data_IF_929989867665
#
_entry.id   IF_929989867665
#
_cell.length_a   1.000
_cell.length_b   1.000
_cell.length_c   1.000
_cell.angle_alpha   90.00
_cell.angle_beta   90.00
_cell.angle_gamma   90.00
#
_symmetry.space_group_name_H-M   'P 1'
#
loop_
_entity.id
_entity.type
_entity.pdbx_description
1 polymer ?
#
# COMPACT_ATOMS: atom_id res chain seq x y z
N UNK A 1 -17.13 0.64 -25.71
CA UNK A 1 -16.82 1.78 -25.24
C UNK A 1 -17.62 2.81 -26.33
N UNK A 2 -18.48 3.85 -26.04
CA UNK A 2 -18.43 4.92 -27.19
C UNK A 2 -16.98 5.71 -28.04
N UNK A 3 -17.32 5.97 -28.93
CA UNK A 3 -15.64 6.58 -29.81
C UNK A 3 -14.84 7.67 -29.24
N UNK A 4 -15.97 8.35 -28.29
CA UNK A 4 -15.26 9.61 -27.54
C UNK A 4 -14.75 8.90 -26.84
N UNK A 5 -15.12 8.38 -25.63
CA UNK A 5 -14.53 7.70 -24.36
C UNK A 5 -12.98 6.62 -25.15
N UNK A 6 -13.12 6.36 -26.15
CA UNK A 6 -12.28 5.33 -26.87
C UNK A 6 -11.28 6.40 -27.07
N UNK A 7 -11.37 7.15 -28.02
CA UNK A 7 -10.49 8.11 -28.38
C UNK A 7 -9.57 8.94 -26.97
N UNK A 8 -10.38 8.73 -25.95
CA UNK A 8 -9.68 9.49 -24.38
C UNK A 8 -8.55 8.72 -23.57
N UNK A 9 -9.26 7.43 -23.96
CA UNK A 9 -7.82 6.62 -23.50
C UNK A 9 -7.00 6.79 -24.27
N UNK A 10 -7.12 6.42 -25.95
CA UNK A 10 -5.95 6.17 -26.76
C UNK A 10 -5.17 8.03 -26.69
N UNK A 11 -5.45 8.70 -26.53
CA UNK A 11 -4.63 9.97 -25.96
C UNK A 11 -4.18 9.65 -24.80
N UNK A 12 -4.55 9.50 -24.13
CA UNK A 12 -3.90 9.17 -22.45
C UNK A 12 -2.85 8.20 -22.64
N UNK A 13 -2.92 7.28 -23.15
CA UNK A 13 -2.14 6.07 -23.52
C UNK A 13 -0.87 6.41 -24.75
N UNK A 14 -1.03 6.81 -25.66
CA UNK A 14 -0.15 7.66 -26.46
C UNK A 14 1.37 8.65 -25.58
N UNK A 15 0.28 8.63 -24.05
CA UNK A 15 1.69 9.66 -23.31
C UNK A 15 2.51 8.60 -22.40
N UNK A 16 2.07 7.36 -22.42
CA UNK A 16 2.28 6.58 -21.40
C UNK A 16 3.95 6.29 -20.84
N UNK A 17 4.79 5.88 -21.73
CA UNK A 17 5.91 6.29 -21.73
C UNK A 17 6.41 7.34 -20.68
N UNK A 18 6.08 8.65 -20.81
CA UNK A 18 6.35 9.97 -20.14
C UNK A 18 5.82 10.27 -19.12
N UNK A 19 4.69 9.54 -18.53
CA UNK A 19 4.01 9.15 -17.54
C UNK A 19 4.50 7.88 -16.49
N UNK A 20 5.26 7.19 -17.55
CA UNK A 20 5.79 5.81 -16.80
C UNK A 20 7.33 6.43 -16.02
N UNK A 21 7.98 7.81 -16.79
CA UNK A 21 9.07 8.44 -16.26
C UNK A 21 8.73 9.20 -14.69
N UNK A 22 8.13 9.77 -15.07
CA UNK A 22 7.36 10.68 -14.10
C UNK A 22 6.66 9.73 -12.67
N UNK A 23 5.96 8.79 -13.30
CA UNK A 23 5.68 7.98 -11.88
C UNK A 23 6.95 7.20 -11.22
N UNK A 24 8.04 6.96 -11.81
CA UNK A 24 9.32 6.07 -10.99
C UNK A 24 10.39 7.94 -10.52
N UNK A 25 10.26 8.70 -11.31
CA UNK A 25 10.45 9.81 -10.43
C UNK A 25 9.80 10.26 -8.79
N UNK A 26 8.71 10.45 -9.06
CA UNK A 26 7.29 10.70 -7.93
C UNK A 26 7.49 9.59 -6.70
N UNK A 27 7.80 8.32 -7.30
CA UNK A 27 7.71 7.48 -6.22
C UNK A 27 9.31 7.08 -5.60
N UNK A 28 10.20 7.18 -6.03
CA UNK A 28 11.58 7.64 -5.67
C UNK A 28 11.73 9.28 -4.74
N UNK A 29 11.10 9.44 -4.96
CA UNK A 29 10.91 11.37 -4.58
C UNK A 29 10.33 10.51 -3.09
N UNK A 30 8.88 9.67 -3.98
CA UNK A 30 7.77 9.77 -2.68
C UNK A 30 8.69 8.28 -1.54
N UNK A 31 9.12 7.78 -1.88
CA UNK A 31 9.75 6.51 -0.90
C UNK A 31 11.13 6.36 -0.44
N UNK A 32 11.97 7.62 -1.25
CA UNK A 32 13.18 8.06 -1.14
C UNK A 32 14.13 6.50 -1.86
N UNK A 33 13.65 5.70 -2.31
CA UNK A 33 14.07 4.53 -3.25
C UNK A 33 12.74 3.80 -4.46
N UNK A 34 13.52 3.52 -5.63
CA UNK A 34 12.46 2.63 -6.18
C UNK A 34 12.18 1.50 -5.90
N UNK A 35 11.62 0.95 -5.89
CA UNK A 35 11.20 -0.62 -5.49
C UNK A 35 11.16 -1.43 -6.37
N UNK A 36 11.82 -2.49 -6.16
CA UNK A 36 12.08 -3.67 -7.10
C UNK A 36 11.37 -3.82 -8.16
N UNK A 37 9.87 -3.65 -7.60
CA UNK A 37 8.82 -4.44 -8.21
C UNK A 37 8.46 -3.33 -9.81
N UNK A 38 8.44 -2.06 -9.20
CA UNK A 38 8.02 -0.66 -10.46
C UNK A 38 8.47 -1.28 -12.01
N UNK A 39 10.11 -1.50 -12.13
CA UNK A 39 10.42 -1.95 -13.68
C UNK A 39 10.24 -2.77 -13.96
N UNK A 40 9.86 -3.93 -12.98
CA UNK A 40 9.08 -5.12 -13.64
C UNK A 40 7.86 -4.90 -14.19
N UNK A 41 7.04 -4.23 -13.46
CA UNK A 41 5.14 -3.22 -13.94
C UNK A 41 5.28 -2.75 -14.65
N UNK A 42 6.74 -1.77 -15.07
CA UNK A 42 7.00 -1.08 -16.17
C UNK A 42 6.67 -1.89 -17.70
N UNK A 43 7.05 -3.13 -17.73
CA UNK A 43 6.87 -3.90 -18.86
C UNK A 43 6.00 -4.05 -19.73
N UNK A 44 4.80 -4.00 -18.48
CA UNK A 44 3.49 -3.81 -19.15
C UNK A 44 2.85 -2.04 -18.92
N UNK A 45 3.48 -1.19 -20.02
CA UNK A 45 3.04 0.31 -19.63
C UNK A 45 1.77 0.73 -19.86
N UNK A 46 0.63 0.27 -20.09
CA UNK A 46 -0.55 0.54 -20.31
C UNK A 46 -0.66 0.45 -18.84
N UNK A 47 -0.95 -1.11 -18.36
CA UNK A 47 -1.27 -1.43 -16.88
C UNK A 47 -0.57 -0.72 -15.83
N UNK A 48 0.76 -0.33 -15.77
CA UNK A 48 1.57 0.70 -15.08
C UNK A 48 1.14 1.39 -14.74
N UNK A 49 0.91 2.57 -15.81
CA UNK A 49 0.54 4.05 -15.96
C UNK A 49 -1.10 3.98 -15.51
N UNK A 50 -2.00 3.02 -15.31
CA UNK A 50 -3.08 3.68 -14.64
C UNK A 50 -3.13 2.87 -13.18
N UNK A 51 -2.39 1.78 -12.74
CA UNK A 51 -2.05 1.47 -11.34
C UNK A 51 -1.40 2.49 -10.93
N UNK A 52 -0.24 2.95 -11.72
CA UNK A 52 0.70 3.45 -10.75
C UNK A 52 0.18 5.06 -10.03
N UNK A 53 -0.79 5.43 -10.90
CA UNK A 53 -1.48 7.00 -10.58
C UNK A 53 -2.35 6.44 -9.16
N UNK A 54 -3.08 5.36 -9.55
CA UNK A 54 -3.80 5.05 -8.62
C UNK A 54 -3.17 4.70 -6.94
N UNK A 55 -2.32 3.87 -7.35
CA UNK A 55 -1.58 3.88 -5.99
C UNK A 55 -0.72 4.78 -5.63
N UNK A 56 -0.08 5.73 -6.45
CA UNK A 56 0.88 6.92 -6.02
C UNK A 56 -0.46 7.87 -4.71
N UNK A 57 -2.38 7.93 -5.76
CA UNK A 57 -2.64 8.91 -4.98
C UNK A 57 -3.47 8.28 -3.60
N UNK A 58 -3.61 6.89 -3.79
CA UNK A 58 -4.25 6.39 -2.70
C UNK A 58 -2.87 6.50 -1.53
N UNK A 59 -1.77 6.31 -1.56
CA UNK A 59 -0.46 6.52 -0.66
C UNK A 59 -0.19 8.18 -0.59
N UNK A 60 -1.04 8.87 -1.17
CA UNK A 60 0.01 10.38 -1.16
C UNK A 60 -1.87 10.92 -0.82
N UNK A 61 -2.40 10.78 0.26
CA UNK A 61 -3.95 11.63 0.33
C UNK A 61 -3.88 12.81 0.63
N UNK A 62 -4.81 13.68 -0.19
CA UNK A 62 -5.12 15.27 1.10
C UNK A 62 -5.51 14.84 2.46
N UNK A 63 -6.08 14.23 2.62
CA UNK A 63 -6.76 14.54 3.75
C UNK A 63 -5.84 14.10 5.03
N UNK A 64 -4.97 13.54 4.64
CA UNK A 64 -3.74 12.94 6.35
C UNK A 64 -1.87 13.83 5.78
N UNK A 65 -1.84 13.66 6.54
CA UNK A 65 -0.20 13.79 6.88
C UNK A 65 0.70 12.59 6.22
N UNK A 66 1.78 12.63 5.65
CA UNK A 66 2.58 12.07 4.84
C UNK A 66 3.06 10.90 6.41
N UNK A 67 3.65 11.42 7.55
CA UNK A 67 3.77 10.66 8.36
C UNK A 67 3.32 9.33 8.95
N UNK A 68 1.78 10.08 8.88
CA UNK A 68 0.65 9.20 9.35
C UNK A 68 0.62 8.21 8.84
N UNK A 69 0.30 8.63 7.46
CA UNK A 69 0.09 7.60 6.01
C UNK A 69 1.10 6.50 6.07
N UNK A 70 2.84 6.80 6.34
CA UNK A 70 3.42 5.74 5.67
C UNK A 70 3.16 4.64 6.93
N UNK A 71 3.25 5.47 8.57
CA UNK A 71 2.61 4.52 9.27
C UNK A 71 1.31 3.41 9.67
N UNK A 72 0.70 3.76 8.67
CA UNK A 72 -0.79 3.17 8.22
C UNK A 72 -0.19 2.39 7.07
N UNK A 73 0.32 2.57 6.26
CA UNK A 73 1.48 1.68 5.20
C UNK A 73 2.45 0.19 5.84
N UNK A 74 3.07 0.98 7.38
CA UNK A 74 3.67 0.28 7.88
C UNK A 74 3.26 -0.81 8.92
N UNK A 75 2.04 -0.54 9.13
CA UNK A 75 0.86 -1.09 9.85
C UNK A 75 0.17 -2.25 8.84
N UNK A 76 0.13 -2.03 8.22
CA UNK A 76 -0.71 -2.69 7.04
C UNK A 76 0.42 -3.88 5.98
N UNK A 77 1.55 -3.08 6.37
CA UNK A 77 2.62 -4.61 5.52
C UNK A 77 2.84 -5.28 6.29
N UNK A 78 3.15 -4.65 7.89
CA UNK A 78 3.82 -5.94 9.16
C UNK A 78 2.00 -6.56 8.99
N UNK A 79 1.10 -6.39 9.17
CA UNK A 79 -0.51 -7.23 9.19
C UNK A 79 -0.38 -8.64 8.00
N UNK A 80 0.48 -8.52 7.21
CA UNK A 80 0.01 -8.99 6.04
C UNK A 80 1.49 -9.54 5.31
N UNK A 81 2.16 -9.55 6.35
CA UNK A 81 3.05 -10.45 6.25
C UNK A 81 4.26 -9.65 4.74
N UNK A 82 4.25 -8.38 4.33
CA UNK A 82 4.79 -8.33 3.12
C UNK A 82 5.84 -7.50 3.46
N UNK A 83 7.08 -8.65 3.80
CA UNK A 83 8.30 -8.14 4.27
C UNK A 83 9.19 -6.52 3.12
N UNK A 84 8.65 -6.91 1.98
CA UNK A 84 9.20 -5.69 0.96
C UNK A 84 8.81 -4.47 1.05
N UNK A 85 7.70 -4.28 1.18
CA UNK A 85 6.94 -3.34 1.66
C UNK A 85 7.09 -2.57 3.28
N UNK A 86 7.28 -3.77 3.95
CA UNK A 86 7.49 -3.07 5.30
C UNK A 86 8.47 -2.40 5.43
N UNK A 87 9.49 -2.76 4.38
CA UNK A 87 11.15 -2.55 3.95
C UNK A 87 11.10 -0.92 4.06
N UNK A 88 10.43 -0.43 2.52
CA UNK A 88 9.55 0.31 1.88
C UNK A 88 9.51 1.52 2.87
N UNK A 89 8.06 1.31 3.54
CA UNK A 89 7.64 2.10 3.96
C UNK A 89 8.02 2.12 5.66
N UNK A 90 9.09 1.73 6.11
CA UNK A 90 9.63 2.05 7.54
C UNK A 90 11.06 3.36 7.04
N UNK A 91 11.50 2.92 5.96
CA UNK A 91 12.65 3.91 5.05
C UNK A 91 11.74 5.74 5.20
N UNK A 92 10.64 5.32 4.29
CA UNK A 92 9.49 6.35 3.74
C UNK A 92 8.99 6.82 5.24
N UNK A 93 8.62 6.39 6.13
CA UNK A 93 8.27 6.91 7.05
C UNK A 93 9.30 7.81 8.13
N UNK A 94 10.51 7.41 8.52
CA UNK A 94 11.62 7.80 8.96
C UNK A 94 11.79 9.14 8.16
N UNK A 95 11.75 9.01 6.83
CA UNK A 95 12.03 10.14 6.23
C UNK A 95 11.68 11.14 6.19
N UNK A 96 10.22 11.21 6.94
CA UNK A 96 8.82 11.85 7.25
C UNK A 96 9.05 12.23 8.35
N UNK A 97 10.28 11.67 9.56
CA UNK A 97 10.69 11.74 10.57
C UNK A 97 9.96 10.60 11.66
N UNK A 98 9.49 10.02 11.62
CA UNK A 98 8.91 8.55 12.42
C UNK A 98 10.06 8.03 12.81
N UNK A 99 10.13 8.36 14.46
CA UNK A 99 10.97 7.44 15.65
C UNK A 99 11.28 6.32 15.76
N UNK A 100 11.85 5.64 15.74
CA UNK A 100 11.93 4.15 16.35
C UNK A 100 11.06 3.62 17.20
N UNK A 101 10.20 4.38 18.15
CA UNK A 101 9.45 4.38 18.75
C UNK A 101 8.14 3.94 18.31
N UNK A 102 7.76 4.64 17.28
CA UNK A 102 6.89 5.28 16.79
C UNK A 102 6.50 4.08 15.33
N UNK A 103 7.62 3.43 15.14
CA UNK A 103 7.54 2.30 14.39
C UNK A 103 7.69 0.87 14.80
N UNK A 104 8.62 0.89 15.92
CA UNK A 104 8.07 -0.58 17.02
C UNK A 104 6.64 -0.69 17.57
N UNK A 105 6.15 0.17 17.69
CA UNK A 105 4.60 0.83 18.46
C UNK A 105 3.81 0.61 17.20
N UNK A 106 3.55 0.93 15.90
CA UNK A 106 2.92 0.79 14.60
C UNK A 106 3.16 -1.02 14.52
N UNK A 107 4.01 -1.41 14.17
CA UNK A 107 3.92 -2.78 14.32
C UNK A 107 3.72 -3.69 15.46
N UNK A 108 3.80 -3.32 16.69
CA UNK A 108 3.23 -4.05 17.53
C UNK A 108 1.84 -4.01 17.77
N UNK A 109 1.30 -2.75 17.68
CA UNK A 109 -0.09 -2.51 17.15
C UNK A 109 -0.38 -3.38 16.07
N UNK A 110 -0.09 -3.68 14.87
CA UNK A 110 -0.69 -4.66 13.92
C UNK A 110 -0.48 -5.87 14.48
N UNK A 111 0.48 -6.34 14.77
CA UNK A 111 0.71 -7.61 15.66
C UNK A 111 -0.59 -8.10 16.54
N UNK A 112 -0.99 -7.43 17.27
CA UNK A 112 -2.36 -7.20 18.45
C UNK A 112 -3.16 -7.52 18.03
N UNK A 113 -3.67 -6.67 16.74
CA UNK A 113 -4.67 -6.39 16.13
C UNK A 113 -4.73 -8.49 15.02
N UNK A 114 -3.88 -8.49 14.82
CA UNK A 114 -4.01 -9.75 13.77
C UNK A 114 -4.17 -10.84 14.78
N UNK A 115 -3.59 -10.57 16.34
CA UNK A 115 -3.39 -12.05 16.88
C UNK A 115 -4.78 -11.81 17.50
N UNK A 116 -5.81 -10.91 17.86
CA UNK A 116 -7.15 -10.79 18.51
C UNK A 116 -7.94 -11.17 17.17
N UNK A 117 -7.55 -10.57 15.72
CA UNK A 117 -8.30 -11.53 15.12
C UNK A 117 -8.81 -12.94 14.83
N UNK A 118 -7.42 -13.48 15.35
CA UNK A 118 -7.59 -15.06 15.01
C UNK A 118 -8.11 -15.77 16.05
N UNK A 119 -8.11 -14.93 17.55
CA UNK A 119 -8.73 -15.40 18.51
C UNK A 119 -10.29 -15.27 18.79
N UNK A 120 -10.40 -14.19 17.99
CA UNK A 120 -12.10 -13.87 18.24
C UNK A 120 -12.88 -14.95 17.13
N UNK A 121 -12.28 -15.15 15.97
CA UNK A 121 -12.64 -15.82 15.05
C UNK A 121 -13.15 -17.40 15.43
N UNK A 122 -11.66 -17.90 16.01
CA UNK A 122 -11.33 -19.44 16.53
C UNK A 122 -12.73 -19.12 18.10
N UNK A 123 -12.15 -18.44 18.84
CA UNK A 123 -13.68 -18.32 19.91
C UNK A 123 -14.75 -18.79 19.46
N UNK A 124 -15.18 -17.89 18.57
CA UNK A 124 -16.65 -17.75 17.66
C UNK A 124 -16.93 -19.44 17.57
N UNK A 125 -16.30 -20.05 17.00
CA UNK A 125 -16.50 -21.21 16.36
C UNK A 125 -16.34 -22.15 17.72
N UNK A 126 -15.77 -22.16 18.22
CA UNK A 126 -15.67 -23.09 19.16
C UNK A 126 -16.67 -22.87 20.43
N UNK A 127 -17.50 -21.21 20.21
CA UNK A 127 -18.76 -21.34 21.17
C UNK A 127 -19.94 -21.81 20.18
N UNK A 128 -19.57 -21.92 18.75
CA UNK A 128 -21.15 -22.41 18.13
C UNK A 128 -20.58 -24.59 18.24
N UNK A 129 -19.61 -24.59 18.00
CA UNK A 129 -19.53 -26.31 18.02
C UNK A 129 -19.61 -27.06 19.79
N UNK A 130 -19.74 -25.69 20.89
CA UNK A 130 -19.57 -26.79 22.58
C UNK A 130 -20.88 -26.20 22.38
N UNK A 131 -21.96 -25.66 22.12
CA UNK A 131 -22.72 -25.48 22.78
C UNK A 131 -23.59 -26.52 23.61
N UNK A 132 -23.49 -26.38 24.98
CA UNK A 132 -24.05 -27.17 25.61
C UNK A 132 -25.45 -27.21 25.57
N UNK A 133 -26.04 -27.88 25.32
CA UNK A 133 -28.36 -28.31 24.92
C UNK A 133 -28.81 -27.49 26.20
N UNK A 134 -28.64 -26.15 25.82
CA UNK A 134 -30.00 -25.40 27.13
C UNK A 134 -31.68 -25.88 26.38
#
# INVERSE_FOLDING_TARGET
>A
MNPETSKQIDDFLERREEICEGLFEQFEETLGVVPFILPILRERPDSFVFNGLGDLYTFNPESMDRLTAELIAVAAAAATGADGCLKVHIGAAVKEGATREQVRDTISIAALVGKTGILGGAFRVMGTALREDE
#
